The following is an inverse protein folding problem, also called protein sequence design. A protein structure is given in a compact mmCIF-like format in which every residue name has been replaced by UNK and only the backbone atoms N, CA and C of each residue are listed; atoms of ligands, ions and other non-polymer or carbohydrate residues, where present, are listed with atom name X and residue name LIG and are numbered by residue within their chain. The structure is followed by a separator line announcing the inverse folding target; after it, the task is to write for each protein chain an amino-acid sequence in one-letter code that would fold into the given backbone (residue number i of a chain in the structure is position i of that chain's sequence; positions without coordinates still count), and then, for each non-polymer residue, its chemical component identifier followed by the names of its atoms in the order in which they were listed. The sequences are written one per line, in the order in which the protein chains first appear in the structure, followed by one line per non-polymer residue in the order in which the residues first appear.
data_IF_081193849028
#
_entry.id   IF_081193849028
#
_cell.length_a   1.000
_cell.length_b   1.000
_cell.length_c   1.000
_cell.angle_alpha   90.00
_cell.angle_beta   90.00
_cell.angle_gamma   90.00
#
_symmetry.space_group_name_H-M   'P 1'
#
loop_
_entity.id
_entity.type
_entity.pdbx_description
1 polymer ?
#
# COMPACT_ATOMS: atom_id res chain seq x y z
N UNK A 1 4.85 43.60 18.82
CA UNK A 1 5.91 42.23 19.38
C UNK A 1 4.98 40.82 19.29
N UNK A 2 5.76 39.98 18.64
CA UNK A 2 5.38 38.75 18.48
C UNK A 2 5.99 37.48 19.30
N UNK A 3 5.28 37.15 20.16
CA UNK A 3 5.53 36.13 21.27
C UNK A 3 6.38 34.86 20.62
N UNK A 4 7.17 34.73 21.28
CA UNK A 4 8.40 33.57 21.07
C UNK A 4 7.62 32.34 21.16
N UNK A 5 6.47 31.49 20.86
CA UNK A 5 6.11 30.56 21.45
C UNK A 5 6.83 29.41 20.77
N UNK A 6 6.93 28.70 22.04
CA UNK A 6 7.39 27.14 21.73
C UNK A 6 6.87 26.05 20.87
N UNK A 7 7.59 25.97 19.39
CA UNK A 7 6.84 25.25 18.44
C UNK A 7 7.50 23.94 18.91
N UNK A 8 6.46 22.64 18.97
CA UNK A 8 7.38 21.07 19.21
C UNK A 8 6.66 20.38 17.71
N UNK A 9 7.54 19.72 17.32
CA UNK A 9 6.86 19.16 15.87
C UNK A 9 7.80 16.99 16.23
N UNK A 10 6.63 16.50 15.80
CA UNK A 10 7.22 15.15 15.66
C UNK A 10 6.24 14.77 14.30
N UNK A 11 8.01 14.11 14.27
CA UNK A 11 7.94 13.43 12.74
C UNK A 11 7.85 11.80 12.67
N UNK A 12 6.88 10.92 11.94
CA UNK A 12 7.09 9.75 11.61
C UNK A 12 6.87 8.82 10.14
N UNK A 13 8.02 8.23 10.42
CA UNK A 13 8.44 7.62 9.01
C UNK A 13 7.72 5.94 9.47
N UNK A 14 7.00 5.96 8.51
CA UNK A 14 6.43 4.15 8.20
C UNK A 14 7.40 3.32 7.24
N UNK A 15 7.98 2.16 7.95
CA UNK A 15 9.12 1.42 7.08
C UNK A 15 8.53 0.26 6.18
N UNK A 16 8.21 0.37 5.01
CA UNK A 16 7.89 -0.38 3.99
C UNK A 16 5.97 -0.42 3.68
N UNK A 17 5.79 1.16 3.37
CA UNK A 17 4.65 1.40 3.85
C UNK A 17 3.66 1.00 2.44
N UNK A 18 4.54 1.02 1.24
CA UNK A 18 3.53 0.36 0.14
C UNK A 18 3.53 -1.24 0.27
N UNK A 19 4.51 -1.91 0.67
CA UNK A 19 4.60 -3.48 1.38
C UNK A 19 3.81 -4.18 2.22
N UNK A 20 3.06 -3.43 3.09
CA UNK A 20 2.50 -3.56 4.06
C UNK A 20 1.10 -3.10 4.09
N UNK A 21 0.39 -2.39 2.84
CA UNK A 21 -1.49 -1.93 2.88
C UNK A 21 -1.79 -2.99 2.83
N UNK A 22 -2.94 -3.25 3.40
CA UNK A 22 -3.82 -4.49 3.64
C UNK A 22 -4.73 -3.72 2.56
N UNK A 23 -4.84 -4.99 1.48
CA UNK A 23 -6.49 -4.74 0.43
C UNK A 23 -7.85 -4.33 0.83
N UNK A 24 -7.99 -5.31 1.88
CA UNK A 24 -9.26 -5.15 2.46
C UNK A 24 -9.93 -3.71 3.18
N UNK A 25 -9.09 -3.17 3.91
CA UNK A 25 -9.34 -2.10 4.33
C UNK A 25 -8.84 -1.00 3.70
N UNK A 26 -8.03 -0.84 2.75
CA UNK A 26 -7.72 0.07 1.47
C UNK A 26 -9.14 -0.11 0.56
N UNK A 27 -9.75 -0.71 -0.15
CA UNK A 27 -10.90 -0.78 -0.73
C UNK A 27 -12.25 -0.52 0.16
N UNK A 28 -12.20 -0.70 1.84
CA UNK A 28 -13.31 0.23 2.31
C UNK A 28 -12.76 1.76 2.74
N UNK A 29 -11.56 2.33 2.79
CA UNK A 29 -11.06 3.54 2.62
C UNK A 29 -11.80 4.37 0.96
N UNK A 30 -11.26 3.54 -0.20
CA UNK A 30 -11.47 4.11 -1.37
C UNK A 30 -13.11 4.06 -1.57
N UNK A 31 -13.81 3.37 -1.58
CA UNK A 31 -15.15 2.86 -1.23
C UNK A 31 -15.98 4.42 -0.46
N UNK A 32 -15.23 4.89 1.16
CA UNK A 32 -15.77 5.48 2.01
C UNK A 32 -15.42 6.96 1.36
N UNK A 33 -14.59 6.85 0.34
CA UNK A 33 -14.09 8.56 -0.52
C UNK A 33 -14.73 8.56 -1.79
N UNK A 34 -15.98 7.65 -2.04
CA UNK A 34 -16.98 7.79 -2.96
C UNK A 34 -16.60 7.77 -4.46
N UNK A 35 -14.97 6.95 -4.48
CA UNK A 35 -14.69 6.63 -5.87
C UNK A 35 -15.61 5.46 -6.68
N UNK A 36 -15.58 5.86 -8.20
CA UNK A 36 -16.33 5.39 -8.84
C UNK A 36 -16.57 3.93 -8.64
N UNK A 37 -17.71 3.01 -8.96
CA UNK A 37 -17.45 1.45 -9.19
C UNK A 37 -16.27 0.76 -9.52
N UNK A 38 -16.59 1.64 -10.77
CA UNK A 38 -16.01 1.04 -12.14
C UNK A 38 -14.08 1.01 -11.61
N UNK A 39 -13.72 2.20 -11.18
CA UNK A 39 -12.09 2.49 -11.03
C UNK A 39 -12.07 1.45 -9.64
N UNK A 40 -12.93 1.22 -8.52
CA UNK A 40 -13.37 0.18 -7.50
C UNK A 40 -13.25 -0.68 -8.14
N UNK A 41 -13.65 -1.52 -9.23
CA UNK A 41 -13.70 -2.44 -9.34
C UNK A 41 -12.32 -3.18 -10.17
N UNK A 42 -11.75 -2.13 -10.77
CA UNK A 42 -10.55 -2.17 -11.24
C UNK A 42 -9.53 -2.54 -10.24
N UNK A 43 -9.18 -1.51 -9.52
CA UNK A 43 -8.21 -1.46 -8.01
C UNK A 43 -8.56 -2.79 -7.50
N UNK A 44 -9.70 -3.27 -7.36
CA UNK A 44 -9.55 -4.49 -6.66
C UNK A 44 -9.21 -5.62 -7.45
N UNK A 45 -9.31 -5.32 -9.00
CA UNK A 45 -9.07 -6.84 -9.53
C UNK A 45 -7.56 -6.63 -9.94
N UNK A 46 -6.84 -5.43 -9.45
CA UNK A 46 -5.01 -5.40 -10.11
C UNK A 46 -4.89 -6.15 -8.32
N UNK A 47 -5.45 -6.01 -7.53
CA UNK A 47 -4.58 -6.21 -6.29
C UNK A 47 -5.13 -7.46 -6.28
N UNK A 48 -5.67 -8.44 -6.54
CA UNK A 48 -6.13 -9.87 -6.63
C UNK A 48 -5.23 -10.77 -6.81
N UNK A 49 -5.58 -11.89 -5.86
CA UNK A 49 -4.76 -12.81 -6.92
C UNK A 49 -3.46 -13.04 -7.23
N UNK A 50 -2.46 -11.90 -6.43
CA UNK A 50 -1.09 -11.83 -7.16
C UNK A 50 -0.03 -12.44 -6.32
N UNK A 51 1.01 -13.08 -7.14
CA UNK A 51 2.09 -13.51 -7.30
C UNK A 51 3.22 -13.06 -7.48
N UNK A 52 4.02 -13.18 -6.96
CA UNK A 52 5.75 -12.67 -6.77
C UNK A 52 6.70 -14.37 -6.97
N UNK A 53 7.94 -14.01 -7.69
CA UNK A 53 8.97 -15.13 -7.39
C UNK A 53 10.43 -14.09 -7.02
N UNK A 54 11.19 -14.97 -6.93
CA UNK A 54 12.76 -14.28 -6.41
C UNK A 54 13.67 -14.65 -7.23
N UNK A 55 14.27 -13.50 -8.13
CA UNK A 55 15.27 -13.78 -9.41
C UNK A 55 16.66 -13.48 -8.41
N UNK A 56 17.57 -14.69 -8.34
CA UNK A 56 19.25 -14.29 -7.84
C UNK A 56 20.37 -15.16 -8.90
N UNK A 57 21.12 -14.32 -9.52
CA UNK A 57 21.85 -14.83 -10.68
C UNK A 57 20.86 -15.01 -11.68
N UNK A 58 21.10 -16.62 -11.85
CA UNK A 58 20.44 -17.52 -13.04
C UNK A 58 19.06 -18.45 -12.49
N UNK A 59 19.30 -17.75 -11.30
CA UNK A 59 18.26 -18.92 -10.21
C UNK A 59 17.10 -18.23 -9.71
N UNK A 60 15.09 -19.20 -10.13
CA UNK A 60 14.68 -18.64 -9.99
C UNK A 60 13.64 -19.36 -8.78
N UNK A 61 13.22 -18.58 -7.86
CA UNK A 61 12.38 -19.19 -6.87
C UNK A 61 11.36 -20.03 -7.57
N UNK A 62 10.82 -20.46 -6.68
CA UNK A 62 8.86 -20.71 -7.10
C UNK A 62 7.98 -19.65 -6.62
N UNK A 63 7.29 -19.73 -7.25
CA UNK A 63 6.03 -18.59 -7.14
C UNK A 63 5.61 -18.36 -5.82
N UNK A 64 4.93 -17.60 -5.39
CA UNK A 64 4.17 -17.31 -3.63
C UNK A 64 3.46 -16.05 -3.75
N UNK A 65 1.79 -16.07 -3.23
CA UNK A 65 1.17 -15.44 -3.01
C UNK A 65 1.51 -14.51 -2.79
N UNK A 66 1.09 -13.15 -2.98
CA UNK A 66 0.81 -11.69 -2.48
C UNK A 66 -0.20 -11.15 -1.85
N UNK A 67 -0.28 -11.40 -0.61
CA UNK A 67 -1.48 -10.97 0.21
C UNK A 67 -2.16 -9.60 0.92
N UNK A 68 -0.68 -8.92 0.66
CA UNK A 68 -0.53 -7.75 1.23
C UNK A 68 0.29 -6.76 0.30
N UNK A 69 0.04 -5.09 0.61
CA UNK A 69 1.54 -4.64 -0.39
C UNK A 69 0.34 -4.38 -1.56
N UNK A 70 1.20 -2.83 -2.36
CA UNK A 70 0.82 -2.65 -3.64
C UNK A 70 2.23 -3.00 -4.25
N UNK A 71 1.89 -2.92 -5.72
CA UNK A 71 2.56 -2.93 -7.20
C UNK A 71 3.50 -1.80 -6.58
N UNK A 72 5.26 -1.66 -6.35
CA UNK A 72 6.09 -0.56 -6.44
C UNK A 72 6.48 -0.37 -8.23
#
# INVERSE_FOLDING_TARGET
MTANIPTATIYVDYQKAYDKVWHKGLIVKLNKLNISAGLLKLIISWLSDRYAYVVFGSSRSGTFPIHVGLPQ
#
